data_IF_373417783377
#
_entry.id   IF_373417783377
#
_cell.length_a   1.000
_cell.length_b   1.000
_cell.length_c   1.000
_cell.angle_alpha   90.00
_cell.angle_beta   90.00
_cell.angle_gamma   90.00
#
_symmetry.space_group_name_H-M   'P 1'
#
loop_
_entity.id
_entity.type
_entity.pdbx_description
1 polymer ?
#
# COMPACT_ATOMS: atom_id res chain seq x y z
N UNK A 1 -3.15 14.50 21.01
CA UNK A 1 -4.21 14.49 19.76
C UNK A 1 -3.31 14.35 18.57
N UNK A 2 -3.13 14.59 17.65
CA UNK A 2 -2.81 14.48 16.36
C UNK A 2 -2.26 13.29 16.25
N UNK A 3 -1.01 12.75 17.31
CA UNK A 3 -0.23 11.64 16.66
C UNK A 3 -1.36 10.64 17.13
N UNK A 4 -2.25 10.54 18.32
CA UNK A 4 -3.52 9.92 18.45
C UNK A 4 -4.41 9.53 17.07
N UNK A 5 -4.59 10.64 16.61
CA UNK A 5 -4.95 10.63 15.14
C UNK A 5 -4.53 9.57 14.09
N UNK A 6 -3.00 9.83 14.34
CA UNK A 6 -2.35 9.54 13.11
C UNK A 6 -1.62 7.74 13.69
N UNK A 7 -1.97 7.61 14.66
CA UNK A 7 -1.61 6.09 15.15
C UNK A 7 -3.47 5.39 14.96
N UNK A 8 -4.36 6.21 14.87
CA UNK A 8 -5.38 5.56 14.76
C UNK A 8 -6.14 5.11 13.30
N UNK A 9 -4.90 6.26 12.34
CA UNK A 9 -5.16 5.67 10.96
C UNK A 9 -6.26 6.64 10.36
N UNK A 10 -6.31 7.96 11.05
CA UNK A 10 -7.30 8.95 10.67
C UNK A 10 -6.65 10.21 9.83
N UNK A 11 -5.52 9.92 10.28
CA UNK A 11 -4.64 10.96 9.39
C UNK A 11 -2.77 10.65 9.01
N UNK A 12 -2.18 10.70 8.26
CA UNK A 12 -1.29 10.97 7.97
C UNK A 12 0.19 11.79 8.99
N UNK A 13 1.17 11.44 8.91
CA UNK A 13 2.17 12.35 9.84
C UNK A 13 3.34 12.01 8.75
N UNK A 14 4.29 13.48 8.59
CA UNK A 14 5.86 13.01 7.73
C UNK A 14 6.36 14.74 8.23
N UNK A 15 7.36 14.19 7.61
CA UNK A 15 8.49 15.70 8.44
C UNK A 15 8.57 16.34 6.98
N UNK A 16 8.58 17.62 7.76
CA UNK A 16 8.28 18.51 6.26
C UNK A 16 9.00 20.19 6.41
N UNK A 17 9.99 19.96 6.04
CA UNK A 17 10.88 21.19 6.90
C UNK A 17 11.58 20.78 7.94
N UNK A 18 11.38 19.72 8.46
CA UNK A 18 12.13 20.05 9.84
C UNK A 18 10.83 19.72 10.96
N UNK A 19 9.74 19.99 10.58
CA UNK A 19 8.35 20.11 11.26
C UNK A 19 7.29 18.94 10.89
N UNK A 20 6.69 17.85 11.97
CA UNK A 20 5.51 17.19 11.88
C UNK A 20 4.25 17.77 11.16
N UNK A 21 4.22 17.62 10.09
CA UNK A 21 2.75 17.67 9.12
C UNK A 21 2.14 16.64 9.00
N UNK A 22 0.49 16.97 9.57
CA UNK A 22 -0.42 15.96 9.00
C UNK A 22 -1.12 16.81 7.82
N UNK A 23 -1.97 15.20 7.49
CA UNK A 23 -2.79 15.90 6.60
C UNK A 23 -3.68 14.55 6.28
N UNK A 24 -4.60 14.92 5.90
CA UNK A 24 -5.92 13.74 5.25
C UNK A 24 -5.71 12.54 3.98
N UNK A 25 -5.56 11.54 4.27
CA UNK A 25 -5.39 10.88 2.87
C UNK A 25 -7.38 9.83 2.43
N UNK A 26 -7.69 10.19 1.64
CA UNK A 26 -9.36 10.23 1.79
C UNK A 26 -9.11 8.70 1.04
N UNK A 27 -8.09 8.08 0.20
CA UNK A 27 -8.09 7.10 -0.78
C UNK A 27 -7.38 6.29 -0.91
N UNK A 28 -7.25 4.85 -1.45
CA UNK A 28 -6.05 3.90 -1.45
C UNK A 28 -4.79 4.20 -1.98
N UNK A 29 -3.70 3.98 -1.40
CA UNK A 29 -3.36 3.59 0.06
C UNK A 29 -3.72 5.17 1.00
N UNK A 30 -4.43 4.52 1.85
CA UNK A 30 -5.28 6.03 2.44
C UNK A 30 -5.98 5.72 3.73
N UNK A 31 -6.75 6.45 4.44
CA UNK A 31 -7.21 5.60 6.10
C UNK A 31 -7.64 4.35 6.13
N UNK A 32 -8.51 3.59 5.43
CA UNK A 32 -9.21 2.92 5.48
C UNK A 32 -8.56 1.29 5.40
N UNK A 33 -6.91 1.51 5.02
CA UNK A 33 -5.83 0.77 4.75
C UNK A 33 -5.11 0.81 6.31
N UNK A 34 -4.34 2.32 6.58
CA UNK A 34 -4.16 2.22 7.92
C UNK A 34 -4.96 1.95 8.96
N UNK A 35 -5.87 2.42 9.04
CA UNK A 35 -7.02 1.45 9.89
C UNK A 35 -7.00 0.22 10.35
N UNK A 36 -6.84 -0.43 8.77
CA UNK A 36 -6.71 -2.06 9.11
C UNK A 36 -5.56 -2.55 9.26
N UNK A 37 -4.29 -1.94 9.17
CA UNK A 37 -2.79 -2.32 9.35
C UNK A 37 -2.41 -1.48 10.32
N UNK A 38 -3.72 -1.22 11.36
CA UNK A 38 -3.25 -0.72 12.69
C UNK A 38 -2.46 -1.52 13.86
N UNK A 39 -1.51 -0.91 13.99
CA UNK A 39 -0.05 -1.11 15.18
C UNK A 39 -0.53 -2.09 16.50
N UNK A 40 -1.79 -2.26 16.81
CA UNK A 40 -2.86 -3.19 17.80
C UNK A 40 -3.90 -3.74 16.72
N UNK A 41 -3.01 -5.06 16.44
CA UNK A 41 -3.96 -5.93 15.42
C UNK A 41 -5.37 -6.37 16.10
N UNK A 42 -4.93 -6.24 17.38
CA UNK A 42 -6.65 -6.80 17.92
C UNK A 42 -7.79 -6.21 17.54
N UNK A 43 -7.40 -5.17 16.50
CA UNK A 43 -8.80 -4.01 16.63
C UNK A 43 -9.35 -4.51 15.25
N UNK A 44 -8.58 -5.39 14.28
CA UNK A 44 -8.87 -5.94 13.09
C UNK A 44 -10.13 -7.49 13.40
N UNK A 45 -9.14 -7.96 14.22
CA UNK A 45 -9.73 -9.50 14.80
C UNK A 45 -10.89 -9.23 15.61
N UNK A 46 -11.06 -8.25 16.45
CA UNK A 46 -12.44 -8.20 17.36
C UNK A 46 -13.28 -7.25 16.75
N UNK A 47 -13.14 -6.60 15.78
CA UNK A 47 -14.01 -6.14 15.52
C UNK A 47 -13.86 -5.85 13.51
N UNK A 48 -14.64 -6.85 12.97
CA UNK A 48 -14.41 -7.59 11.86
C UNK A 48 -15.20 -6.09 10.99
N UNK A 49 -16.41 -5.16 11.88
CA UNK A 49 -17.11 -4.06 11.12
C UNK A 49 -15.81 -3.26 10.02
N UNK A 50 -14.67 -3.05 11.13
CA UNK A 50 -13.66 -2.71 10.21
C UNK A 50 -12.93 -3.12 8.91
N UNK A 51 -12.94 -4.46 8.94
CA UNK A 51 -12.67 -5.32 7.44
C UNK A 51 -13.94 -4.66 6.43
N UNK A 52 -15.11 -4.97 6.92
CA UNK A 52 -16.72 -5.16 6.01
C UNK A 52 -16.04 -3.51 5.61
N UNK A 53 -16.01 -2.56 6.49
CA UNK A 53 -16.21 -1.26 6.24
C UNK A 53 -15.25 -0.86 4.94
N UNK A 54 -13.59 -1.54 5.05
CA UNK A 54 -12.63 -1.32 4.14
C UNK A 54 -13.28 -1.74 2.83
N UNK A 55 -13.56 -3.02 2.15
CA UNK A 55 -14.05 -3.72 2.16
C UNK A 55 -15.20 -3.04 0.83
N UNK A 56 -16.02 -2.43 1.55
CA UNK A 56 -17.63 -2.42 1.31
C UNK A 56 -16.55 -0.64 0.72
N UNK A 57 -16.05 0.35 1.47
CA UNK A 57 -15.23 1.38 0.91
C UNK A 57 -15.28 1.24 -0.51
N UNK A 58 -14.00 0.00 -0.76
CA UNK A 58 -13.65 0.40 -2.42
C UNK A 58 -14.46 0.09 -3.05
N UNK A 59 -15.31 -1.37 -2.69
CA UNK A 59 -16.83 -1.28 -3.59
C UNK A 59 -17.37 -0.02 -3.62
N UNK A 60 -17.66 0.47 -3.01
CA UNK A 60 -19.19 1.49 -3.23
C UNK A 60 -18.37 2.91 -3.76
N UNK A 61 -17.32 3.15 -3.29
CA UNK A 61 -16.92 4.50 -3.74
C UNK A 61 -15.93 4.11 -4.96
N UNK A 62 -15.07 3.14 -5.78
CA UNK A 62 -14.57 3.10 -6.53
C UNK A 62 -15.43 3.46 -7.95
N UNK A 63 -16.57 3.11 -7.82
CA UNK A 63 -17.87 3.05 -9.05
C UNK A 63 -17.67 4.98 -9.22
N UNK A 64 -17.76 5.30 -8.01
CA UNK A 64 -18.28 6.95 -7.99
C UNK A 64 -16.95 7.66 -8.27
N UNK A 65 -15.69 7.14 -8.40
CA UNK A 65 -14.71 7.95 -8.95
C UNK A 65 -14.55 7.66 -10.42
N UNK A 66 -15.78 6.90 -11.31
CA UNK A 66 -15.37 7.32 -12.65
C UNK A 66 -15.68 8.79 -13.22
N UNK A 67 -14.56 8.88 -13.72
CA UNK A 67 -14.40 10.39 -14.18
C UNK A 67 -13.47 11.41 -13.79
N UNK A 68 -13.49 10.77 -12.27
CA UNK A 68 -12.78 11.80 -11.67
C UNK A 68 -11.27 11.84 -12.25
N UNK A 69 -10.46 10.33 -12.76
CA UNK A 69 -9.53 10.17 -13.31
C UNK A 69 -9.46 10.46 -14.79
N UNK A 70 -8.53 10.53 -15.60
CA UNK A 70 -8.67 10.93 -17.24
C UNK A 70 -9.12 9.53 -17.59
N UNK A 71 -10.01 9.36 -18.51
CA UNK A 71 -10.76 7.90 -19.48
C UNK A 71 -9.90 7.30 -20.07
N UNK A 72 -9.71 6.09 -19.58
CA UNK A 72 -8.40 5.02 -19.44
C UNK A 72 -7.53 4.71 -18.32
N UNK A 73 -7.75 5.93 -17.19
CA UNK A 73 -6.60 5.79 -16.10
C UNK A 73 -7.95 5.43 -14.91
N UNK A 74 -7.27 4.20 -13.99
CA UNK A 74 -7.77 3.72 -12.65
C UNK A 74 -6.88 4.60 -11.63
N UNK A 75 -7.92 4.73 -10.26
CA UNK A 75 -7.12 4.88 -8.81
C UNK A 75 -5.78 4.22 -8.61
N UNK A 76 -5.52 3.19 -9.06
CA UNK A 76 -4.29 2.28 -9.52
C UNK A 76 -3.91 1.61 -10.43
N UNK A 77 -2.62 1.38 -10.83
CA UNK A 77 -2.53 0.49 -12.22
C UNK A 77 -1.96 -0.24 -11.82
N UNK A 78 -1.52 -1.57 -12.60
CA UNK A 78 -0.77 -2.77 -12.44
C UNK A 78 0.49 -2.43 -13.10
N UNK A 79 1.68 -2.93 -12.51
CA UNK A 79 2.98 -3.32 -12.79
C UNK A 79 3.50 -4.54 -13.05
N UNK A 80 3.88 -4.80 -14.16
CA UNK A 80 4.05 -5.83 -14.46
C UNK A 80 5.41 -6.62 -13.92
N UNK A 81 4.44 -7.79 -13.43
CA UNK A 81 6.65 -8.41 -13.11
C UNK A 81 7.67 -8.39 -13.81
N UNK A 82 8.63 -8.29 -13.45
CA UNK A 82 10.39 -7.95 -13.99
C UNK A 82 10.25 -8.70 -15.23
N UNK A 83 9.82 -10.22 -15.06
CA UNK A 83 10.52 -11.32 -15.32
C UNK A 83 9.54 -11.36 -17.62
N UNK A 84 7.79 -10.55 -17.29
CA UNK A 84 7.21 -10.60 -18.18
C UNK A 84 7.56 -9.53 -19.24
N UNK A 85 8.95 -8.40 -18.74
CA UNK A 85 8.95 -7.71 -19.55
C UNK A 85 10.89 -7.63 -19.85
N UNK A 86 11.24 -8.55 -19.52
CA UNK A 86 12.76 -8.58 -19.61
C UNK A 86 12.97 -8.80 -21.33
N UNK A 87 12.28 -9.21 -21.57
CA UNK A 87 12.93 -10.19 -23.39
C UNK A 87 11.84 -8.49 -24.52
N UNK A 88 11.55 -7.90 -23.77
CA UNK A 88 10.74 -6.73 -24.65
C UNK A 88 11.80 -5.66 -24.94
N UNK A 89 11.46 -5.29 -26.35
CA UNK A 89 12.78 -4.41 -27.34
C UNK A 89 12.01 -3.06 -26.94
N UNK A 90 10.89 -2.41 -26.70
CA UNK A 90 10.14 -1.31 -25.95
C UNK A 90 9.64 -1.79 -24.56
N UNK A 91 10.86 -1.64 -23.63
CA UNK A 91 10.44 -1.30 -21.95
C UNK A 91 10.31 0.36 -21.94
N UNK A 92 9.10 0.60 -21.20
CA UNK A 92 8.97 1.54 -20.49
C UNK A 92 8.86 1.72 -19.20
N UNK A 93 10.15 2.62 -18.39
CA UNK A 93 10.87 2.22 -17.35
C UNK A 93 10.29 2.89 -16.19
N UNK A 94 8.74 3.60 -16.44
CA UNK A 94 7.51 3.37 -15.64
C UNK A 94 6.79 2.08 -15.48
N UNK A 95 6.97 0.97 -15.91
CA UNK A 95 6.96 -0.25 -15.88
C UNK A 95 7.60 -1.00 -15.48
N UNK A 96 8.47 -0.92 -14.85
CA UNK A 96 9.98 -1.16 -14.03
C UNK A 96 9.70 -1.35 -12.69
N UNK A 97 9.34 -2.21 -11.59
CA UNK A 97 8.73 -2.10 -10.65
C UNK A 97 10.55 -1.42 -10.17
N UNK A 98 11.52 -2.46 -10.08
CA UNK A 98 13.04 -1.95 -9.55
C UNK A 98 13.31 -0.36 -10.00
N UNK A 99 13.28 0.06 -10.96
CA UNK A 99 13.02 1.76 -10.97
C UNK A 99 12.42 2.34 -9.47
N UNK A 100 10.82 2.47 -9.82
CA UNK A 100 10.91 2.52 -8.25
C UNK A 100 11.40 2.45 -6.96
N UNK A 101 11.48 1.01 -6.90
CA UNK A 101 12.37 0.75 -5.65
C UNK A 101 13.75 1.68 -5.60
N UNK A 102 14.84 1.97 -6.66
CA UNK A 102 15.86 2.02 -6.98
C UNK A 102 15.89 4.09 -6.75
N UNK A 103 14.44 4.81 -7.10
CA UNK A 103 14.70 6.29 -7.15
C UNK A 103 13.95 6.37 -5.60
N UNK A 104 13.97 5.46 -4.62
CA UNK A 104 13.66 5.33 -2.92
C UNK A 104 15.10 5.14 -2.27
N UNK A 105 14.84 5.24 -1.10
CA UNK A 105 15.44 5.36 0.35
C UNK A 105 14.77 4.79 1.20
N UNK A 106 13.57 5.19 1.70
CA UNK A 106 13.02 4.69 3.06
C UNK A 106 11.90 2.82 2.61
N UNK A 107 11.97 2.60 2.84
CA UNK A 107 11.36 1.22 2.94
C UNK A 107 10.59 1.18 4.18
N UNK A 108 9.51 0.12 3.98
CA UNK A 108 8.56 -0.47 5.37
C UNK A 108 8.28 -1.80 4.68
N UNK A 109 7.95 -2.43 5.23
CA UNK A 109 6.91 -3.66 4.58
C UNK A 109 5.79 -4.24 6.13
N UNK A 110 4.55 -4.22 5.63
CA UNK A 110 3.89 -4.69 6.13
C UNK A 110 3.15 -5.92 5.88
N UNK A 111 1.84 -6.73 6.74
CA UNK A 111 1.14 -7.17 6.23
C UNK A 111 0.25 -6.74 5.00
N UNK A 112 -0.69 -7.14 4.06
CA UNK A 112 -1.23 -7.08 3.12
C UNK A 112 -2.76 -6.42 3.60
N UNK A 113 -2.92 -5.13 3.97
CA UNK A 113 -4.38 -4.58 3.99
C UNK A 113 -5.37 -5.48 3.31
N UNK A 114 -5.02 -5.44 1.95
CA UNK A 114 -6.45 -5.89 1.29
C UNK A 114 -6.66 -7.98 2.04
N UNK A 115 -5.52 -8.56 2.30
CA UNK A 115 -5.52 -9.72 2.97
C UNK A 115 -5.74 -9.75 4.34
N UNK A 116 -5.36 -9.00 5.05
CA UNK A 116 -5.77 -8.75 6.36
C UNK A 116 -7.36 -8.52 6.48
N UNK A 117 -7.94 -8.02 5.85
CA UNK A 117 -9.16 -7.31 5.63
C UNK A 117 -10.04 -8.67 5.12
N UNK A 118 -9.90 -9.45 4.46
CA UNK A 118 -10.53 -10.94 3.38
C UNK A 118 -10.08 -11.89 4.84
N UNK A 119 -9.12 -11.58 5.74
CA UNK A 119 -9.06 -12.92 6.85
C UNK A 119 -9.95 -12.42 7.80
N UNK A 120 -10.06 -11.25 8.70
CA UNK A 120 -10.83 -10.84 9.64
C UNK A 120 -12.79 -11.55 9.27
N UNK A 121 -13.05 -11.20 7.61
CA UNK A 121 -13.75 -11.41 7.08
C UNK A 121 -14.50 -13.05 7.06
N UNK A 122 -13.31 -14.03 7.79
CA UNK A 122 -13.28 -15.34 7.54
C UNK A 122 -13.28 -16.03 5.67
N UNK A 123 -12.60 -15.07 4.74
CA UNK A 123 -12.38 -14.98 3.58
C UNK A 123 -10.90 -15.17 3.47
N UNK A 124 -10.23 -16.43 2.69
CA UNK A 124 -8.93 -16.49 2.41
C UNK A 124 -8.72 -16.84 0.96
N UNK A 125 -7.40 -16.27 0.46
CA UNK A 125 -7.15 -16.28 -1.22
C UNK A 125 -6.38 -17.13 -1.43
N UNK A 126 -5.59 -18.16 0.05
CA UNK A 126 -4.55 -18.49 -0.12
C UNK A 126 -3.04 -17.99 -0.58
N UNK A 127 -2.91 -16.92 -0.85
CA UNK A 127 -2.07 -16.05 -0.71
C UNK A 127 -1.37 -15.76 0.25
N UNK A 128 0.38 -15.51 0.17
CA UNK A 128 0.60 -14.91 1.32
C UNK A 128 0.04 -13.29 1.81
N UNK A 129 -0.01 -13.22 3.35
CA UNK A 129 -0.69 -11.63 3.71
C UNK A 129 0.75 -10.98 4.60
N UNK A 130 1.88 -12.23 4.81
CA UNK A 130 2.97 -11.46 5.66
C UNK A 130 3.90 -10.74 5.26
N UNK A 131 4.06 -9.50 5.61
CA UNK A 131 5.31 -8.98 4.75
C UNK A 131 5.53 -8.72 3.08
N UNK A 132 4.04 -8.44 2.96
CA UNK A 132 3.98 -8.48 1.32
C UNK A 132 3.31 -6.73 0.64
N UNK A 133 2.91 -6.25 1.65
CA UNK A 133 3.04 -4.48 0.93
C UNK A 133 4.04 -3.74 1.54
N UNK A 134 4.65 -3.44 0.45
CA UNK A 134 5.72 -2.51 0.67
C UNK A 134 5.40 -0.67 0.80
N UNK A 135 6.04 -0.08 1.29
CA UNK A 135 5.58 1.24 1.42
C UNK A 135 6.83 1.84 1.33
N UNK A 136 6.60 2.82 0.33
CA UNK A 136 8.49 3.67 -0.37
C UNK A 136 8.12 5.39 0.48
N UNK A 137 9.30 6.08 0.54
CA UNK A 137 9.75 7.37 1.01
C UNK A 137 8.94 7.44 2.18
N UNK A 138 7.77 8.81 2.00
CA UNK A 138 7.03 9.51 3.46
C UNK A 138 6.15 8.21 3.82
N UNK A 139 5.46 7.78 2.53
CA UNK A 139 4.22 6.39 3.32
C UNK A 139 5.54 5.37 4.05
N UNK A 140 6.62 5.08 4.08
CA UNK A 140 7.62 3.79 4.66
C UNK A 140 7.44 4.63 6.17
N UNK A 141 7.93 5.99 5.96
CA UNK A 141 8.77 6.93 7.53
C UNK A 141 7.33 6.76 8.09
N UNK A 142 6.25 6.91 7.78
CA UNK A 142 5.02 7.05 9.04
C UNK A 142 4.85 5.43 9.08
N UNK A 143 4.49 4.33 8.53
CA UNK A 143 4.24 2.42 8.82
C UNK A 143 5.57 2.52 9.93
N UNK A 144 6.70 3.16 9.83
CA UNK A 144 7.85 2.54 10.85
C UNK A 144 7.35 3.47 11.89
N UNK A 145 6.99 4.77 12.43
CA UNK A 145 6.80 5.72 12.83
C UNK A 145 5.61 5.20 13.74
N UNK A 146 4.38 4.86 13.04
CA UNK A 146 3.50 4.44 13.58
C UNK A 146 3.43 2.79 13.92
N UNK A 147 4.99 2.33 13.78
CA UNK A 147 4.86 1.07 14.35
C UNK A 147 3.75 0.14 13.67
N UNK A 148 3.67 -0.02 12.35
CA UNK A 148 2.52 -0.89 11.47
C UNK A 148 3.62 -1.65 10.47
N UNK A 149 4.40 -1.31 10.40
CA UNK A 149 5.39 -1.50 9.33
C UNK A 149 6.78 -1.97 10.29
N UNK A 150 7.71 -2.66 9.57
CA UNK A 150 9.25 -2.25 9.50
C UNK A 150 9.92 -1.98 8.76
N UNK A 151 11.15 -1.52 9.28
CA UNK A 151 11.85 -0.90 8.15
C UNK A 151 12.38 -2.19 7.36
N UNK A 152 12.96 -1.78 6.31
CA UNK A 152 13.29 -3.22 5.52
C UNK A 152 14.61 -2.02 4.66
N UNK A 153 15.54 -2.84 4.00
CA UNK A 153 16.77 -2.43 3.25
C UNK A 153 16.14 -2.31 1.61
N UNK A 154 16.79 -1.86 0.52
CA UNK A 154 16.46 -2.03 -0.22
C UNK A 154 16.40 -3.49 -1.09
N UNK A 155 17.81 -4.29 -0.64
CA UNK A 155 18.11 -5.75 -0.94
C UNK A 155 16.82 -6.73 -0.51
N UNK A 156 16.27 -6.25 0.82
CA UNK A 156 15.59 -6.66 1.39
C UNK A 156 13.88 -6.40 0.23
N UNK A 157 13.63 -5.60 -0.12
CA UNK A 157 12.75 -4.87 -1.01
C UNK A 157 12.54 -5.70 -2.17
N UNK A 158 13.66 -6.15 -3.07
CA UNK A 158 13.51 -6.73 -3.98
C UNK A 158 13.44 -8.08 -3.64
N UNK A 159 13.87 -8.44 -2.41
CA UNK A 159 13.69 -10.22 -2.35
C UNK A 159 11.86 -10.04 -2.10
N UNK A 160 11.25 -9.38 -1.33
CA UNK A 160 9.72 -9.47 -1.40
C UNK A 160 9.37 -9.42 -2.41
N UNK A 161 9.08 -8.17 -3.47
CA UNK A 161 9.10 -8.21 -4.55
C UNK A 161 9.57 -9.81 -5.45
N UNK A 162 10.23 -10.26 -5.40
CA UNK A 162 10.86 -11.91 -5.84
C UNK A 162 9.83 -12.44 -5.31
N UNK A 163 9.67 -12.70 -4.07
CA UNK A 163 8.86 -13.34 -3.87
C UNK A 163 7.20 -13.50 -3.59
N UNK A 164 7.02 -12.55 -3.78
CA UNK A 164 5.61 -12.18 -4.34
C UNK A 164 5.14 -12.70 -6.05
N UNK A 165 6.20 -12.16 -6.92
CA UNK A 165 5.92 -12.43 -8.32
C UNK A 165 5.81 -14.34 -8.20
N UNK A 166 6.89 -15.27 -7.82
CA UNK A 166 6.97 -16.69 -7.35
C UNK A 166 5.73 -16.94 -6.60
N UNK A 167 4.69 -16.27 -6.03
CA UNK A 167 3.56 -16.83 -5.00
C UNK A 167 2.42 -16.36 -6.21
N UNK A 168 2.87 -15.52 -7.63
CA UNK A 168 1.53 -15.68 -8.67
C UNK A 168 1.11 -14.27 -8.70
N UNK A 169 1.80 -13.20 -7.42
CA UNK A 169 1.56 -12.23 -7.48
C UNK A 169 1.57 -10.89 -8.61
N UNK A 170 0.95 -9.93 -8.72
CA UNK A 170 0.95 -8.74 -9.44
C UNK A 170 1.57 -7.44 -8.53
N UNK A 171 2.05 -6.47 -9.04
CA UNK A 171 2.82 -5.44 -8.67
C UNK A 171 1.69 -4.48 -8.77
N UNK A 172 1.01 -3.76 -7.86
CA UNK A 172 0.10 -2.51 -8.01
C UNK A 172 0.44 -1.02 -7.31
N UNK A 173 0.30 -0.02 -7.89
CA UNK A 173 1.14 1.34 -7.33
C UNK A 173 -0.26 2.65 -7.98
N UNK A 174 -0.07 3.31 -6.84
CA UNK A 174 -1.00 4.54 -6.84
C UNK A 174 -1.26 5.37 -8.53
N UNK A 175 -1.94 5.65 -9.08
CA UNK A 175 -1.81 6.75 -10.00
C UNK A 175 -1.77 7.79 -10.26
N UNK A 176 -1.97 8.16 -9.13
CA UNK A 176 -1.98 9.99 -8.38
C UNK A 176 -0.56 10.47 -8.43
N UNK A 177 0.57 9.55 -7.96
CA UNK A 177 2.11 10.10 -7.83
C UNK A 177 2.97 9.52 -9.37
N UNK A 178 3.68 10.85 -10.10
CA UNK A 178 4.23 10.58 -10.96
C UNK A 178 4.18 10.42 -12.41
N UNK A 179 5.12 10.11 -13.55
CA UNK A 179 4.22 9.84 -14.52
C UNK A 179 3.05 9.12 -15.21
N UNK A 180 2.16 8.72 -14.72
CA UNK A 180 1.38 7.32 -14.57
C UNK A 180 0.37 7.83 -13.72
#
# INVERSE_FOLDING_TARGET
>A
LLWDLAVAGVCFIGEIDGVDKYWYDLWVPGQMEMIVNHPNRESVENYKQIAEAFEAYGRKKAPLTAGVFSVGTGTMRVIPIETAIEGETRRASYEEISKYLNENTVFSVSDCSCRTSREAMGEGCGHLKEDMCIQLGHAAEYYIRTGRGRAITREEAFDIIKRAEENGLMHQIPNADGPG
#
